data_IF_606851477178
#
_entry.id   IF_606851477178
#
_cell.length_a   1.000
_cell.length_b   1.000
_cell.length_c   1.000
_cell.angle_alpha   90.00
_cell.angle_beta   90.00
_cell.angle_gamma   90.00
#
_symmetry.space_group_name_H-M   'P 1'
#
loop_
_entity.id
_entity.type
_entity.pdbx_description
1 polymer ?
#
# COMPACT_ATOMS: atom_id res chain seq x y z
N UNK A 1 -8.02 -3.05 -29.51
CA UNK A 1 -8.48 -1.62 -29.14
C UNK A 1 -10.12 -1.63 -29.52
N UNK A 2 -10.69 -2.36 -30.54
CA UNK A 2 -12.44 -2.20 -31.07
C UNK A 2 -12.77 -2.44 -29.77
N UNK A 3 -12.08 -3.25 -28.66
CA UNK A 3 -13.11 -3.55 -27.78
C UNK A 3 -12.66 -2.60 -26.17
N UNK A 4 -12.02 -1.24 -26.74
CA UNK A 4 -11.84 -0.47 -25.21
C UNK A 4 -10.51 -1.13 -24.90
N UNK A 5 -9.93 -2.33 -25.11
CA UNK A 5 -8.49 -2.71 -24.28
C UNK A 5 -7.57 -1.72 -25.27
N UNK A 6 -6.13 -1.69 -23.94
CA UNK A 6 -5.18 -1.21 -24.12
C UNK A 6 -4.10 -2.25 -24.08
N UNK A 7 -3.20 -2.20 -25.30
CA UNK A 7 -2.50 -2.64 -25.20
C UNK A 7 -0.78 -2.58 -24.26
N UNK A 8 -0.06 -3.37 -23.99
CA UNK A 8 1.08 -2.97 -23.52
C UNK A 8 2.14 -4.13 -23.98
N UNK A 9 3.22 -3.85 -24.47
CA UNK A 9 4.40 -4.42 -25.08
C UNK A 9 5.35 -4.77 -23.72
N UNK A 10 5.39 -6.03 -23.03
CA UNK A 10 5.92 -6.44 -22.25
C UNK A 10 7.66 -6.52 -21.95
N UNK A 11 8.39 -6.52 -21.37
CA UNK A 11 10.19 -7.09 -21.06
C UNK A 11 10.18 -6.40 -23.17
N UNK A 12 9.93 -5.17 -23.48
CA UNK A 12 10.62 -4.83 -24.82
C UNK A 12 11.81 -4.47 -24.68
N UNK A 13 12.58 -5.33 -25.72
CA UNK A 13 13.79 -4.49 -25.91
C UNK A 13 13.49 -4.33 -27.74
N UNK A 14 13.77 -2.66 -28.55
CA UNK A 14 13.58 -2.58 -29.53
C UNK A 14 14.26 -3.57 -30.77
N UNK A 15 13.37 -3.63 -31.76
CA UNK A 15 13.68 -4.36 -33.17
C UNK A 15 13.24 -3.85 -34.27
N UNK A 16 13.70 -3.92 -35.44
CA UNK A 16 12.96 -3.44 -36.48
C UNK A 16 11.94 -3.77 -36.78
N UNK A 17 11.66 -5.10 -36.63
CA UNK A 17 10.53 -5.75 -36.97
C UNK A 17 9.74 -5.72 -35.87
N UNK A 18 9.55 -4.79 -35.02
CA UNK A 18 9.13 -5.01 -34.02
C UNK A 18 8.02 -3.56 -34.21
N UNK A 19 8.17 -2.68 -35.31
CA UNK A 19 7.32 -1.61 -35.30
C UNK A 19 6.24 -2.00 -35.61
N UNK A 20 5.43 -2.85 -36.51
CA UNK A 20 3.83 -2.85 -36.38
C UNK A 20 3.50 -2.69 -34.99
N UNK A 21 3.79 -3.66 -34.11
CA UNK A 21 3.43 -3.66 -32.65
C UNK A 21 3.29 -2.61 -32.00
N UNK A 22 4.56 -1.35 -32.25
CA UNK A 22 4.54 -0.34 -31.57
C UNK A 22 3.40 0.39 -32.19
N UNK A 23 3.03 0.40 -33.57
CA UNK A 23 1.64 1.26 -34.00
C UNK A 23 0.25 0.77 -33.21
N UNK A 24 0.72 -0.18 -32.84
CA UNK A 24 -0.62 -0.76 -32.06
C UNK A 24 -0.27 -0.56 -31.07
N UNK A 25 0.63 -0.17 -30.25
CA UNK A 25 0.42 -0.26 -28.39
C UNK A 25 0.53 0.87 -28.14
N UNK A 26 -0.32 0.71 -26.78
CA UNK A 26 -0.92 1.96 -26.08
C UNK A 26 0.79 2.34 -25.03
N UNK A 27 0.90 1.24 -24.30
CA UNK A 27 1.99 1.18 -23.67
C UNK A 27 3.74 0.00 -24.30
N UNK A 28 4.69 0.79 -23.66
CA UNK A 28 5.89 -0.24 -23.46
C UNK A 28 6.74 -0.20 -22.54
N UNK A 29 6.52 -1.18 -21.99
CA UNK A 29 7.68 -1.64 -20.09
C UNK A 29 8.71 -2.07 -21.09
N UNK A 30 9.75 -1.24 -20.35
CA UNK A 30 11.38 -1.46 -20.57
C UNK A 30 12.32 -2.01 -19.19
N UNK A 31 12.26 -3.24 -19.32
CA UNK A 31 12.87 -3.31 -17.60
C UNK A 31 14.65 -2.97 -18.03
N UNK A 32 14.68 -2.11 -16.59
CA UNK A 32 15.75 -1.41 -16.64
C UNK A 32 16.93 -1.75 -15.31
N UNK A 33 16.69 -2.47 -14.77
CA UNK A 33 17.34 -3.38 -13.73
C UNK A 33 19.06 -3.56 -13.78
N UNK A 34 19.22 -3.73 -15.12
CA UNK A 34 20.48 -4.37 -15.68
C UNK A 34 20.70 -3.35 -17.11
N UNK A 35 20.59 -2.40 -17.20
CA UNK A 35 20.62 -1.33 -18.29
C UNK A 35 21.22 -0.29 -17.67
N UNK A 36 22.04 0.42 -18.79
CA UNK A 36 23.05 1.05 -18.12
C UNK A 36 22.25 2.85 -18.73
N UNK A 37 22.79 4.12 -18.35
CA UNK A 37 21.93 5.46 -18.67
C UNK A 37 22.45 5.20 -20.31
N UNK A 38 23.28 4.97 -20.63
CA UNK A 38 23.35 5.22 -22.19
C UNK A 38 22.33 4.02 -23.21
N UNK A 39 22.38 2.79 -22.78
CA UNK A 39 21.42 1.57 -23.06
C UNK A 39 19.79 2.45 -22.98
N UNK A 40 19.71 3.13 -21.94
CA UNK A 40 18.14 3.58 -22.19
C UNK A 40 17.76 4.55 -22.77
N UNK A 41 18.74 5.48 -22.83
CA UNK A 41 18.42 6.52 -23.57
C UNK A 41 18.96 5.68 -25.24
N UNK A 42 19.40 4.86 -25.90
CA UNK A 42 19.11 4.31 -27.17
C UNK A 42 17.92 3.91 -27.70
N UNK A 43 17.26 3.19 -26.70
CA UNK A 43 15.89 2.35 -26.62
C UNK A 43 15.10 3.20 -26.41
N UNK A 44 14.86 4.79 -25.67
CA UNK A 44 13.85 5.46 -26.16
C UNK A 44 14.27 6.43 -27.17
N UNK A 45 15.51 6.65 -27.60
CA UNK A 45 15.82 7.50 -28.83
C UNK A 45 14.65 6.21 -30.65
N UNK A 46 14.83 5.39 -29.83
CA UNK A 46 13.91 4.31 -31.04
C UNK A 46 12.57 4.27 -30.94
N UNK A 47 11.77 4.88 -29.64
CA UNK A 47 10.55 4.61 -29.59
C UNK A 47 10.06 5.90 -29.34
N UNK A 48 10.75 7.20 -29.79
CA UNK A 48 10.53 8.56 -30.09
C UNK A 48 9.84 8.82 -30.96
N UNK A 49 9.79 7.87 -32.27
CA UNK A 49 8.56 8.48 -33.26
C UNK A 49 6.98 7.55 -33.04
N UNK A 50 7.09 6.99 -31.94
CA UNK A 50 5.57 6.23 -31.41
C UNK A 50 4.51 6.80 -30.92
N UNK A 51 3.66 7.18 -30.46
CA UNK A 51 2.65 7.23 -29.59
C UNK A 51 2.51 6.73 -28.29
N UNK A 52 3.34 5.63 -27.88
CA UNK A 52 3.34 5.02 -26.83
C UNK A 52 3.65 5.34 -25.48
N UNK A 53 3.14 5.21 -24.36
CA UNK A 53 3.66 5.79 -22.81
C UNK A 53 4.56 4.59 -22.47
N UNK A 54 5.87 5.31 -21.84
CA UNK A 54 6.69 4.52 -21.42
C UNK A 54 6.77 3.80 -20.26
N UNK A 55 6.85 2.91 -19.88
CA UNK A 55 6.59 2.47 -18.53
C UNK A 55 8.29 1.79 -17.69
N UNK A 56 8.50 2.26 -17.19
CA UNK A 56 9.93 1.92 -16.63
C UNK A 56 9.64 0.63 -15.57
N UNK A 57 10.15 -0.42 -15.79
CA UNK A 57 10.02 -1.82 -14.75
C UNK A 57 11.35 -1.99 -14.19
N UNK A 58 11.19 -2.61 -12.67
CA UNK A 58 12.65 -2.77 -11.64
C UNK A 58 12.80 -2.01 -11.38
N UNK A 59 12.14 -0.55 -11.35
CA UNK A 59 12.53 0.44 -10.49
C UNK A 59 13.01 0.22 -9.26
N UNK A 60 14.29 -0.17 -8.60
CA UNK A 60 14.37 -0.66 -7.27
C UNK A 60 15.58 0.94 -6.33
N UNK A 61 15.87 1.84 -7.04
CA UNK A 61 16.41 2.78 -6.37
C UNK A 61 15.68 4.30 -6.27
N UNK A 62 16.04 5.47 -5.64
CA UNK A 62 15.68 6.36 -5.89
C UNK A 62 16.56 7.44 -7.22
N UNK A 63 17.79 6.99 -7.11
CA UNK A 63 18.24 7.39 -8.15
C UNK A 63 17.99 6.60 -9.85
N UNK A 64 17.48 5.19 -9.53
CA UNK A 64 16.99 4.76 -11.20
C UNK A 64 15.44 5.72 -10.97
N UNK A 65 14.77 5.71 -10.08
CA UNK A 65 13.66 6.24 -10.37
C UNK A 65 13.21 8.04 -11.10
N UNK A 66 14.73 8.83 -10.66
CA UNK A 66 14.74 10.18 -10.81
C UNK A 66 15.35 9.93 -12.11
N UNK A 67 16.38 9.65 -12.81
CA UNK A 67 16.78 8.90 -14.02
C UNK A 67 15.95 8.82 -15.16
N UNK A 68 15.20 7.65 -14.87
CA UNK A 68 14.15 7.64 -15.38
C UNK A 68 12.96 8.46 -15.96
N UNK A 69 12.57 9.00 -14.81
CA UNK A 69 11.81 10.25 -14.73
C UNK A 69 12.45 11.17 -15.73
N UNK A 70 13.55 11.86 -15.39
CA UNK A 70 14.02 12.64 -16.00
C UNK A 70 14.66 12.45 -17.79
N UNK A 71 14.50 10.83 -17.85
CA UNK A 71 14.28 10.57 -19.63
C UNK A 71 13.04 10.46 -20.23
N UNK A 72 12.52 10.62 -19.68
CA UNK A 72 10.72 10.87 -19.99
C UNK A 72 9.66 10.02 -19.97
N UNK A 73 10.45 8.65 -18.96
CA UNK A 73 9.10 7.87 -18.34
C UNK A 73 8.03 8.31 -17.46
N UNK A 74 6.64 8.01 -17.73
CA UNK A 74 5.41 8.34 -17.14
C UNK A 74 5.13 7.70 -16.09
N UNK A 75 5.50 6.29 -16.11
CA UNK A 75 4.79 5.29 -15.42
C UNK A 75 5.98 4.60 -15.00
N UNK A 76 6.08 3.79 -13.47
CA UNK A 76 7.13 3.12 -13.18
C UNK A 76 6.46 1.71 -12.24
N UNK A 77 7.41 0.88 -12.26
CA UNK A 77 6.77 -0.20 -11.61
C UNK A 77 8.23 -0.96 -10.77
N UNK A 78 8.12 -1.71 -10.11
CA UNK A 78 9.48 -1.84 -8.97
C UNK A 78 9.27 -1.55 -7.49
N UNK A 79 9.84 -2.47 -6.69
CA UNK A 79 9.98 -2.55 -5.48
C UNK A 79 11.00 -1.43 -4.70
N UNK A 80 11.56 -0.07 -5.63
CA UNK A 80 11.48 1.22 -5.06
C UNK A 80 10.56 1.98 -4.10
N UNK A 81 9.38 1.79 -4.40
CA UNK A 81 8.13 2.34 -3.41
C UNK A 81 7.99 1.30 -2.21
N UNK A 82 8.60 0.04 -2.00
CA UNK A 82 8.08 -0.30 -0.90
C UNK A 82 9.40 -0.82 0.12
N UNK A 83 10.76 -0.17 -0.52
CA UNK A 83 11.79 -0.83 0.10
C UNK A 83 12.55 0.24 1.67
N UNK A 84 12.53 -0.13 2.53
CA UNK A 84 13.02 1.07 3.07
C UNK A 84 14.59 1.30 2.84
N UNK A 85 14.63 2.66 3.17
CA UNK A 85 15.88 3.33 3.31
C UNK A 85 16.73 3.17 4.52
N UNK A 86 17.66 2.03 4.26
CA UNK A 86 18.63 1.92 5.84
C UNK A 86 19.08 3.24 6.14
N UNK A 87 18.48 4.17 7.14
CA UNK A 87 19.25 4.99 7.57
C UNK A 87 20.18 4.56 9.00
N UNK A 88 20.98 4.66 8.57
CA UNK A 88 22.01 4.77 9.97
C UNK A 88 21.91 6.14 10.88
N UNK A 89 21.37 5.85 12.45
CA UNK A 89 21.10 6.58 13.36
C UNK A 89 21.09 7.86 13.10
N UNK A 90 19.50 8.51 13.33
CA UNK A 90 19.02 9.57 13.22
C UNK A 90 17.80 9.18 14.30
N UNK A 91 17.95 10.26 15.35
CA UNK A 91 16.60 10.78 15.64
C UNK A 91 15.80 11.20 15.35
N UNK A 92 14.35 10.52 15.29
CA UNK A 92 13.36 10.44 14.89
C UNK A 92 12.99 11.81 14.88
N UNK A 93 12.31 12.46 13.48
CA UNK A 93 11.90 13.82 13.30
C UNK A 93 10.65 13.79 14.41
N UNK A 94 10.47 14.91 14.95
CA UNK A 94 9.18 15.09 15.63
C UNK A 94 8.09 14.72 15.50
N UNK A 95 7.72 14.81 13.87
CA UNK A 95 6.17 14.98 13.59
C UNK A 95 6.07 13.66 13.07
N UNK A 96 7.23 12.50 13.39
CA UNK A 96 7.22 11.55 13.07
C UNK A 96 7.08 10.54 14.69
N UNK A 97 7.73 11.22 15.30
CA UNK A 97 7.57 11.00 16.88
C UNK A 97 6.36 10.84 17.36
N UNK A 98 5.65 12.04 16.78
CA UNK A 98 4.34 12.40 17.26
C UNK A 98 3.06 11.42 17.16
N UNK A 99 3.53 11.09 15.47
CA UNK A 99 2.75 9.91 15.04
C UNK A 99 2.75 8.78 16.05
N UNK A 100 4.33 8.11 15.66
CA UNK A 100 4.42 6.86 16.73
C UNK A 100 3.70 6.71 17.80
N UNK A 101 3.51 7.92 18.79
CA UNK A 101 3.44 7.83 20.03
C UNK A 101 1.80 7.70 19.75
N UNK A 102 1.07 8.54 19.10
CA UNK A 102 -0.48 8.17 18.39
C UNK A 102 -0.74 6.64 17.93
N UNK A 103 0.00 6.24 17.21
CA UNK A 103 -0.03 4.61 16.51
C UNK A 103 0.10 4.13 17.65
N UNK A 104 1.03 4.15 18.88
CA UNK A 104 1.19 3.58 20.17
C UNK A 104 -0.10 2.97 20.33
N UNK A 105 -0.83 4.48 21.02
CA UNK A 105 -2.05 4.61 22.17
C UNK A 105 -3.36 3.67 21.39
N UNK A 106 -3.59 4.15 20.36
CA UNK A 106 -4.54 3.66 19.09
C UNK A 106 -4.70 2.08 18.78
N UNK A 107 -2.94 1.53 19.10
CA UNK A 107 -2.82 0.13 19.07
C UNK A 107 -2.91 -0.57 20.17
N UNK A 108 -3.58 -0.07 21.23
CA UNK A 108 -3.11 -0.78 22.73
C UNK A 108 -4.18 -1.73 22.55
N UNK A 109 -4.12 -2.92 22.86
CA UNK A 109 -5.52 -3.91 23.20
C UNK A 109 -6.17 -3.69 24.28
N UNK A 110 -6.02 -2.71 25.16
CA UNK A 110 -6.55 -2.56 26.26
C UNK A 110 -7.60 -1.15 26.17
N UNK A 111 -7.22 -0.49 24.74
CA UNK A 111 -8.15 0.98 24.74
C UNK A 111 -9.63 0.54 24.48
N UNK A 112 -10.17 0.87 25.55
CA UNK A 112 -11.87 1.07 25.27
C UNK A 112 -12.63 1.93 24.06
N UNK A 113 -13.75 1.98 23.99
CA UNK A 113 -14.42 2.92 23.49
C UNK A 113 -13.80 4.63 23.65
N UNK A 114 -14.23 4.73 25.05
CA UNK A 114 -14.26 6.29 25.69
C UNK A 114 -13.01 7.01 25.72
N UNK A 115 -11.78 5.55 25.72
CA UNK A 115 -10.24 6.41 25.05
C UNK A 115 -10.26 6.50 24.00
N UNK A 116 -10.36 5.88 23.04
CA UNK A 116 -10.31 5.52 21.69
C UNK A 116 -11.15 7.64 21.26
N UNK A 117 -12.20 7.57 21.94
CA UNK A 117 -12.79 9.11 21.68
C UNK A 117 -11.62 10.06 22.57
N UNK A 118 -11.36 10.07 22.95
CA UNK A 118 -10.66 11.19 24.17
C UNK A 118 -9.16 11.16 22.99
N UNK A 119 -8.22 9.71 22.71
CA UNK A 119 -7.18 10.22 21.97
C UNK A 119 -7.65 11.04 20.59
N UNK A 120 -8.59 10.43 20.13
CA UNK A 120 -8.97 11.11 18.49
C UNK A 120 -9.34 12.37 18.51
N UNK A 121 -10.00 12.89 19.80
CA UNK A 121 -10.44 14.00 19.93
C UNK A 121 -9.30 15.25 20.12
N UNK A 122 -7.79 14.73 20.31
CA UNK A 122 -6.49 15.09 21.06
C UNK A 122 -6.24 16.20 19.77
N UNK A 123 -6.59 15.39 18.25
CA UNK A 123 -6.12 16.04 16.81
C UNK A 123 -7.54 16.11 16.11
N UNK A 124 -7.40 17.56 16.38
CA UNK A 124 -9.19 17.59 15.33
C UNK A 124 -8.60 17.95 13.77
N UNK A 125 -7.66 17.88 12.99
CA UNK A 125 -7.56 17.13 11.69
C UNK A 125 -8.09 16.00 11.68
N UNK A 126 -7.75 15.36 11.97
CA UNK A 126 -7.84 13.86 12.75
C UNK A 126 -9.20 13.10 12.67
N UNK A 127 -9.69 14.00 13.56
CA UNK A 127 -11.29 13.51 14.10
C UNK A 127 -12.57 14.16 13.13
N UNK A 128 -11.86 15.38 11.86
CA UNK A 128 -12.52 15.95 10.72
C UNK A 128 -12.35 15.14 9.64
N UNK A 129 -11.35 14.27 9.28
CA UNK A 129 -11.24 13.40 8.76
C UNK A 129 -12.04 12.39 8.83
N UNK A 130 -11.88 11.39 9.81
CA UNK A 130 -12.47 10.90 10.36
C UNK A 130 -14.28 10.38 10.33
N UNK A 131 -14.72 11.99 10.84
CA UNK A 131 -15.99 12.04 10.28
C UNK A 131 -16.77 12.18 8.84
N UNK A 132 -15.63 12.80 8.47
CA UNK A 132 -15.74 13.11 6.66
C UNK A 132 -15.62 11.73 6.11
N UNK A 133 -14.84 10.85 6.44
CA UNK A 133 -14.84 9.28 5.63
C UNK A 133 -16.27 8.75 6.40
N UNK A 134 -16.56 8.72 7.60
CA UNK A 134 -17.60 7.94 7.86
C UNK A 134 -18.88 8.04 7.01
N UNK A 135 -19.09 9.72 6.86
CA UNK A 135 -20.17 10.22 6.00
C UNK A 135 -19.76 10.39 4.61
N UNK A 136 -18.55 9.30 4.09
CA UNK A 136 -18.57 9.57 2.58
C UNK A 136 -19.47 8.59 2.26
N UNK A 137 -19.79 8.96 0.79
CA UNK A 137 -20.77 7.78 -0.32
C UNK A 137 -19.62 6.15 -0.10
N UNK A 138 -18.49 6.10 0.19
CA UNK A 138 -18.10 4.97 0.19
C UNK A 138 -18.66 4.20 1.17
N UNK A 139 -18.90 4.60 2.39
CA UNK A 139 -19.57 4.53 3.83
C UNK A 139 -21.07 3.82 3.84
N UNK A 140 -21.65 4.62 3.30
CA UNK A 140 -23.25 4.15 2.62
C UNK A 140 -23.92 4.55 3.74
N UNK A 141 -23.49 5.36 4.85
CA UNK A 141 -24.24 5.74 5.93
C UNK A 141 -25.77 6.68 5.69
N UNK A 142 -27.08 6.27 6.23
CA UNK A 142 -28.31 6.57 5.79
C UNK A 142 -28.20 7.48 6.45
N UNK A 143 -27.73 8.35 7.73
CA UNK A 143 -27.72 9.94 8.36
C UNK A 143 -26.54 10.13 8.27
N UNK A 144 -26.34 11.13 8.44
CA UNK A 144 -24.73 12.28 9.11
C UNK A 144 -24.89 11.86 10.23
N UNK A 145 -22.91 11.53 10.90
CA UNK A 145 -22.51 11.16 12.00
C UNK A 145 -21.63 12.67 12.10
N UNK A 146 -22.09 13.03 13.39
CA UNK A 146 -21.60 14.66 14.21
C UNK A 146 -20.44 14.57 14.85
N UNK A 147 -20.69 13.24 15.37
CA UNK A 147 -19.68 12.43 16.83
C UNK A 147 -18.75 11.47 16.69
N UNK A 148 -17.43 11.25 17.03
CA UNK A 148 -16.77 10.64 17.41
C UNK A 148 -17.10 9.34 17.97
N UNK A 149 -18.11 9.59 18.66
CA UNK A 149 -18.48 8.45 19.87
C UNK A 149 -19.66 8.00 19.16
N UNK A 150 -20.85 8.48 18.16
CA UNK A 150 -21.71 8.13 17.12
C UNK A 150 -20.67 7.01 16.15
N UNK A 151 -19.96 7.34 15.53
CA UNK A 151 -19.05 6.86 14.96
C UNK A 151 -18.40 5.48 15.10
N UNK A 152 -17.76 5.71 16.55
CA UNK A 152 -17.51 4.12 17.13
C UNK A 152 -18.45 2.99 17.37
N UNK A 153 -19.92 3.84 17.64
CA UNK A 153 -21.27 3.13 17.96
C UNK A 153 -21.50 2.15 17.03
N UNK A 154 -21.78 3.05 15.94
CA UNK A 154 -22.08 2.62 14.03
C UNK A 154 -21.61 1.86 13.87
N UNK A 155 -19.70 1.78 13.64
CA UNK A 155 -19.30 1.28 12.79
C UNK A 155 -17.77 0.44 13.35
N UNK A 156 -18.23 0.48 14.71
CA UNK A 156 -17.69 -0.71 15.99
C UNK A 156 -15.97 0.39 16.29
N UNK A 157 -15.43 0.18 17.33
CA UNK A 157 -14.19 0.75 17.64
C UNK A 157 -12.90 -0.08 17.15
N UNK A 158 -12.58 -1.22 16.42
CA UNK A 158 -11.57 -1.57 15.22
C UNK A 158 -11.77 -1.21 14.45
N UNK A 159 -12.89 -1.07 13.58
CA UNK A 159 -12.87 0.15 12.46
C UNK A 159 -12.30 1.38 12.39
N UNK A 160 -13.00 2.11 13.42
CA UNK A 160 -12.37 3.87 13.75
C UNK A 160 -11.00 3.34 13.59
N UNK A 161 -10.76 2.55 14.81
CA UNK A 161 -8.77 2.62 15.23
C UNK A 161 -8.23 2.15 13.81
N UNK A 162 -8.75 1.35 13.00
CA UNK A 162 -8.03 0.84 11.59
C UNK A 162 -8.14 2.55 10.48
N UNK A 163 -8.84 3.16 10.71
CA UNK A 163 -8.84 3.99 10.31
C UNK A 163 -8.13 5.41 10.40
N UNK A 164 -8.01 5.72 11.56
CA UNK A 164 -7.20 6.59 12.51
C UNK A 164 -5.91 6.36 12.18
N UNK A 165 -5.40 5.22 12.22
CA UNK A 165 -3.99 4.37 11.97
C UNK A 165 -3.63 5.05 10.32
N UNK A 166 -4.83 4.57 9.57
CA UNK A 166 -4.00 4.92 8.15
C UNK A 166 -4.03 6.20 7.81
N UNK A 167 -5.23 7.08 8.46
CA UNK A 167 -5.20 8.21 8.45
C UNK A 167 -3.41 9.06 8.86
N UNK A 168 -3.43 8.54 9.86
CA UNK A 168 -2.27 8.96 10.71
C UNK A 168 -0.65 8.84 10.06
N UNK A 169 -0.76 7.79 8.96
CA UNK A 169 0.19 6.73 8.31
C UNK A 169 0.58 8.29 7.10
N UNK A 170 -1.05 8.55 6.60
CA UNK A 170 -1.18 9.51 5.42
C UNK A 170 -0.94 11.00 5.58
N UNK A 171 -0.66 11.08 6.71
CA UNK A 171 -0.08 12.74 7.54
C UNK A 171 1.19 12.85 7.65
N UNK A 172 1.88 11.25 7.18
CA UNK A 172 3.43 11.42 7.50
C UNK A 172 4.12 12.34 6.03
N UNK A 173 4.74 13.20 5.92
CA UNK A 173 4.90 14.17 5.11
C UNK A 173 6.37 13.91 4.68
N UNK A 174 6.77 12.39 4.02
CA UNK A 174 8.07 11.81 3.48
C UNK A 174 8.86 11.84 2.47
N UNK A 175 7.71 13.30 1.47
CA UNK A 175 8.39 13.37 0.28
C UNK A 175 7.99 12.24 -1.01
N UNK A 176 7.56 11.14 -0.06
CA UNK A 176 7.16 9.78 -0.85
C UNK A 176 5.81 9.80 -1.66
N UNK A 177 5.97 9.44 -2.78
CA UNK A 177 4.54 9.04 -3.52
C UNK A 177 3.35 8.11 -2.61
N UNK A 178 2.32 8.97 -3.31
CA UNK A 178 0.53 8.57 -2.47
C UNK A 178 0.28 7.01 -2.63
N UNK A 179 1.34 6.33 -3.48
CA UNK A 179 1.14 5.18 -4.14
C UNK A 179 1.97 4.14 -2.99
N UNK A 180 2.61 4.83 -2.03
CA UNK A 180 2.52 3.82 -0.48
C UNK A 180 1.19 3.57 0.02
N UNK A 181 0.65 4.66 0.56
CA UNK A 181 -0.41 4.56 0.92
C UNK A 181 -1.51 3.63 0.40
N UNK A 182 -1.63 3.57 -0.86
CA UNK A 182 -2.08 3.04 -2.03
C UNK A 182 -1.80 1.07 -1.55
N UNK A 183 -0.65 1.13 -1.57
CA UNK A 183 -0.47 -0.51 -1.70
C UNK A 183 -0.67 -0.59 0.25
N UNK A 184 -0.42 0.27 0.91
CA UNK A 184 -0.61 -0.37 2.72
C UNK A 184 -2.11 -0.38 2.65
N UNK A 185 -3.18 0.39 1.88
CA UNK A 185 -4.51 -0.36 1.42
C UNK A 185 -4.96 -1.38 1.01
N UNK A 186 -4.43 -1.72 0.05
CA UNK A 186 -4.74 -2.71 -0.82
C UNK A 186 -4.29 -3.95 0.38
N UNK A 187 -3.08 -3.61 0.63
CA UNK A 187 -2.69 -4.96 1.35
C UNK A 187 -3.38 -5.13 2.57
N UNK A 188 -3.72 -4.34 3.42
CA UNK A 188 -4.31 -4.02 4.40
C UNK A 188 -6.11 -5.03 4.31
N UNK A 189 -6.52 -4.51 3.35
CA UNK A 189 -7.80 -4.72 2.40
C UNK A 189 -7.84 -6.54 2.39
N UNK A 190 -6.75 -6.93 1.62
CA UNK A 190 -6.75 -7.84 1.16
C UNK A 190 -6.59 -9.13 2.36
N UNK A 191 -5.65 -8.76 3.23
CA UNK A 191 -5.29 -9.65 4.03
C UNK A 191 -6.54 -9.90 5.04
N UNK A 192 -7.41 -8.50 5.27
CA UNK A 192 -8.78 -8.77 5.91
C UNK A 192 -10.01 -9.89 4.95
N UNK A 193 -9.49 -9.62 3.67
CA UNK A 193 -11.05 -10.61 2.76
C UNK A 193 -10.22 -11.94 2.96
N UNK A 194 -8.75 -12.13 2.91
CA UNK A 194 -8.53 -13.90 3.01
C UNK A 194 -8.77 -13.92 4.34
N UNK A 195 -8.50 -13.47 5.17
CA UNK A 195 -9.35 -13.90 6.80
C UNK A 195 -10.70 -14.36 6.77
N UNK A 196 -11.27 -13.08 6.34
CA UNK A 196 -12.41 -13.20 6.32
C UNK A 196 -13.35 -14.79 5.45
N UNK A 197 -12.54 -15.98 4.83
CA UNK A 197 -12.53 -16.54 4.36
C UNK A 197 -11.84 -17.77 4.61
N UNK A 198 -10.47 -17.37 4.74
CA UNK A 198 -9.39 -18.45 5.89
C UNK A 198 -9.59 -19.25 7.04
N UNK A 199 -9.69 -17.71 7.96
CA UNK A 199 -9.69 -17.78 9.27
C UNK A 199 -10.33 -16.77 9.83
N UNK A 200 -11.45 -16.89 10.09
CA UNK A 200 -12.38 -15.64 10.68
C UNK A 200 -12.10 -15.02 12.11
N UNK A 201 -11.82 -15.73 12.87
CA UNK A 201 -11.35 -15.68 14.38
C UNK A 201 -10.13 -14.24 13.94
N UNK A 202 -9.20 -14.21 13.64
CA UNK A 202 -8.27 -13.58 12.84
C UNK A 202 -8.52 -12.29 12.18
N UNK A 203 -9.86 -11.93 11.45
CA UNK A 203 -10.27 -10.99 10.67
C UNK A 203 -10.20 -9.98 10.98
N UNK A 204 -10.00 -9.23 12.31
CA UNK A 204 -10.08 -8.27 12.99
C UNK A 204 -8.75 -7.65 12.86
N UNK A 205 -7.78 -8.37 13.50
CA UNK A 205 -6.54 -7.72 13.25
C UNK A 205 -5.77 -7.95 11.76
N UNK A 206 -6.34 -8.88 11.04
CA UNK A 206 -5.25 -8.54 9.83
C UNK A 206 -5.58 -7.32 9.01
N UNK A 207 -6.43 -6.38 8.54
CA UNK A 207 -6.45 -5.14 8.08
C UNK A 207 -5.39 -4.23 9.18
N UNK A 208 -5.13 -4.15 10.18
CA UNK A 208 -3.70 -3.58 10.98
C UNK A 208 -2.67 -4.56 10.34
N UNK A 209 -2.66 -5.62 10.86
CA UNK A 209 -1.45 -6.41 10.12
C UNK A 209 -0.77 -5.74 8.69
N UNK A 210 -1.79 -5.97 7.57
CA UNK A 210 -1.41 -5.01 6.52
C UNK A 210 -1.24 -3.94 5.92
N UNK A 211 -2.05 -3.23 7.10
CA UNK A 211 -1.82 -1.43 7.00
C UNK A 211 0.13 -1.48 7.74
N UNK A 212 -0.12 -1.74 8.38
CA UNK A 212 1.41 -1.65 9.05
C UNK A 212 3.24 -2.33 8.65
N UNK A 213 2.50 -3.43 7.42
CA UNK A 213 3.49 -4.36 7.27
C UNK A 213 4.78 -3.50 5.97
N UNK A 214 4.30 -1.95 5.53
CA UNK A 214 5.12 -1.00 5.15
C UNK A 214 5.33 0.12 5.87
N UNK A 215 5.01 -0.34 7.50
CA UNK A 215 5.44 1.19 8.28
C UNK A 215 7.25 1.35 8.35
N UNK A 216 8.14 0.80 8.17
CA UNK A 216 9.31 0.52 8.03
C UNK A 216 9.55 1.30 6.68
N UNK A 217 8.86 1.33 5.75
CA UNK A 217 9.05 2.31 4.60
C UNK A 217 8.43 3.48 4.86
N UNK A 218 7.50 3.88 5.21
CA UNK A 218 7.12 5.22 5.39
C UNK A 218 7.62 5.94 7.03
N UNK A 219 8.10 5.13 7.75
CA UNK A 219 9.11 5.70 8.94
C UNK A 219 10.26 6.06 8.26
N UNK A 220 10.72 5.20 7.84
CA UNK A 220 12.35 4.98 7.28
C UNK A 220 13.16 4.55 8.50
N UNK A 221 12.68 3.75 9.16
CA UNK A 221 13.26 3.09 10.40
C UNK A 221 12.66 1.40 10.62
N UNK A 222 14.07 0.34 10.74
CA UNK A 222 13.83 -0.76 10.56
C UNK A 222 12.14 -1.17 11.43
N UNK A 223 11.45 -2.51 11.14
CA UNK A 223 10.34 -2.77 11.43
C UNK A 223 10.66 -3.26 13.41
N UNK A 224 11.59 -4.19 12.81
CA UNK A 224 12.17 -4.68 14.54
C UNK A 224 11.91 -2.88 15.58
N UNK A 225 13.17 -2.49 15.33
CA UNK A 225 12.66 -0.80 15.92
C UNK A 225 11.70 -0.02 16.31
N UNK A 226 10.64 -0.08 15.53
CA UNK A 226 9.40 0.42 15.10
C UNK A 226 8.31 -0.18 16.16
N UNK A 227 8.29 -1.65 16.06
CA UNK A 227 7.49 -2.72 16.72
C UNK A 227 7.93 -2.51 18.41
N UNK A 228 8.99 -2.22 18.87
CA UNK A 228 9.55 -2.14 19.74
C UNK A 228 8.48 -0.99 20.66
N UNK A 229 8.13 -0.30 20.20
CA UNK A 229 7.77 1.21 20.17
C UNK A 229 6.07 1.14 20.57
N UNK A 230 5.58 -0.29 19.99
CA UNK A 230 4.11 -0.18 19.32
C UNK A 230 3.16 -1.13 20.34
N UNK A 231 2.34 -0.95 20.87
CA UNK A 231 1.61 -2.00 21.92
C UNK A 231 0.59 -2.76 20.89
N UNK A 232 1.59 -3.87 20.41
CA UNK A 232 0.66 -4.70 19.45
C UNK A 232 0.61 -6.07 20.09
N UNK A 233 0.10 -7.10 19.71
CA UNK A 233 0.30 -8.31 20.58
C UNK A 233 1.01 -9.38 19.79
N UNK A 234 1.88 -10.17 20.77
CA UNK A 234 2.37 -11.19 19.88
C UNK A 234 2.43 -11.71 18.90
N UNK A 235 1.35 -12.05 17.94
CA UNK A 235 1.15 -12.53 17.11
C UNK A 235 1.10 -11.64 15.84
N UNK A 236 0.83 -10.61 15.99
CA UNK A 236 0.77 -9.29 15.02
C UNK A 236 2.29 -8.96 15.17
N UNK A 237 3.16 -8.93 15.84
CA UNK A 237 4.58 -8.20 15.82
C UNK A 237 5.09 -9.20 15.32
N UNK A 238 4.81 -10.44 15.55
CA UNK A 238 5.79 -11.94 15.00
C UNK A 238 5.47 -12.22 13.51
N UNK A 239 3.92 -11.65 13.29
CA UNK A 239 3.61 -11.72 11.65
C UNK A 239 4.25 -10.65 10.79
N UNK A 240 4.86 -9.51 11.16
CA UNK A 240 5.10 -8.26 10.91
C UNK A 240 6.79 -8.68 10.23
N UNK A 241 7.26 -9.64 11.24
CA UNK A 241 8.59 -9.26 11.51
C UNK A 241 8.97 -10.55 10.42
N UNK A 242 8.29 -11.80 11.10
CA UNK A 242 8.73 -13.09 9.73
C UNK A 242 7.97 -13.68 9.46
N UNK A 243 6.95 -12.92 8.58
CA UNK A 243 5.70 -13.60 7.98
C UNK A 243 5.43 -15.24 8.13
N UNK A 244 5.47 -15.09 10.00
CA UNK A 244 5.10 -16.81 9.98
C UNK A 244 3.78 -16.60 10.98
N UNK A 245 3.33 -17.84 11.50
CA UNK A 245 1.86 -17.96 12.46
C UNK A 245 0.52 -17.48 11.11
N UNK A 246 -0.47 -17.85 11.99
CA UNK A 246 -1.91 -17.59 11.11
C UNK A 246 -1.58 -16.11 10.27
N UNK A 247 -1.47 -15.21 11.32
CA UNK A 247 -1.52 -13.69 10.63
C UNK A 247 -0.34 -13.77 9.92
N UNK A 248 0.98 -14.04 9.96
CA UNK A 248 2.19 -13.94 9.00
C UNK A 248 1.32 -15.02 7.87
N UNK A 249 1.20 -16.05 7.86
CA UNK A 249 1.12 -16.68 6.52
C UNK A 249 -0.38 -16.00 5.31
N UNK A 250 -0.65 -15.42 5.78
CA UNK A 250 -1.86 -14.19 5.30
C UNK A 250 -1.60 -13.13 4.86
N UNK A 251 -1.00 -12.39 5.49
CA UNK A 251 0.25 -11.12 5.06
C UNK A 251 1.47 -11.82 3.70
N UNK A 252 1.96 -13.12 3.89
CA UNK A 252 2.70 -13.84 3.03
C UNK A 252 2.12 -13.89 1.77
N UNK A 253 1.19 -14.98 1.73
CA UNK A 253 0.13 -14.79 0.85
C UNK A 253 -0.05 -13.32 -0.22
N UNK A 254 -0.50 -12.28 0.60
CA UNK A 254 -0.88 -10.92 0.42
C UNK A 254 0.17 -10.70 -0.63
N UNK A 255 1.50 -10.76 -0.01
CA UNK A 255 2.92 -10.14 -0.59
C UNK A 255 3.77 -10.98 -1.79
N UNK A 256 3.55 -12.40 -1.78
CA UNK A 256 3.18 -13.25 -2.68
C UNK A 256 3.00 -12.47 -3.99
N UNK A 257 1.37 -12.40 -3.88
CA UNK A 257 0.89 -12.46 -5.06
C UNK A 257 0.95 -10.77 -5.45
N UNK A 258 1.49 -9.66 -4.25
CA UNK A 258 1.67 -8.51 -5.21
C UNK A 258 3.26 -8.86 -6.16
N UNK A 259 3.74 -9.63 -5.66
CA UNK A 259 5.23 -9.88 -6.44
C UNK A 259 4.84 -10.58 -7.75
N UNK A 260 4.00 -11.15 -7.84
CA UNK A 260 3.92 -12.36 -9.08
C UNK A 260 4.38 -13.30 -8.48
N UNK A 261 4.83 -13.87 -7.55
CA UNK A 261 5.64 -15.04 -7.23
C UNK A 261 4.74 -16.23 -7.46
N UNK A 262 4.06 -16.35 -7.96
CA UNK A 262 2.76 -17.81 -8.39
C UNK A 262 3.37 -18.80 -7.99
N UNK A 263 4.37 -19.44 -8.48
CA UNK A 263 5.12 -20.79 -7.92
C UNK A 263 4.94 -21.08 -6.15
N UNK A 264 5.58 -19.95 -5.55
CA UNK A 264 5.75 -19.96 -4.13
C UNK A 264 4.53 -20.09 -3.76
N UNK A 265 3.33 -18.93 -4.09
CA UNK A 265 2.03 -18.94 -3.59
C UNK A 265 0.95 -19.51 -3.73
N UNK A 266 1.17 -20.64 -4.92
CA UNK A 266 0.57 -21.93 -5.30
C UNK A 266 0.86 -23.26 -4.48
N UNK A 267 1.78 -23.33 -3.97
CA UNK A 267 2.64 -24.20 -3.24
C UNK A 267 2.48 -24.02 -1.51
N UNK A 268 1.73 -22.58 -1.23
CA UNK A 268 1.09 -23.57 -0.23
C UNK A 268 -0.01 -23.51 -0.23
N UNK A 269 -0.75 -24.24 -0.81
CA UNK A 269 -2.04 -24.65 -1.14
C UNK A 269 -2.92 -23.45 -1.14
N UNK A 270 -2.90 -22.19 -1.56
CA UNK A 270 -3.97 -21.15 -1.62
C UNK A 270 -4.95 -21.14 -2.78
N UNK A 271 -6.33 -21.18 -2.38
CA UNK A 271 -7.32 -21.25 -3.49
C UNK A 271 -7.04 -19.85 -4.12
N UNK A 272 -6.58 -20.16 -5.68
CA UNK A 272 -6.15 -19.13 -6.81
C UNK A 272 -7.67 -18.15 -6.87
N UNK A 273 -8.73 -18.36 -7.08
CA UNK A 273 -9.48 -17.18 -7.34
C UNK A 273 -10.11 -17.06 -5.79
N UNK A 274 -9.76 -17.33 -4.85
CA UNK A 274 -9.95 -16.60 -3.79
C UNK A 274 -8.93 -15.50 -3.78
N UNK A 275 -7.72 -15.66 -3.56
CA UNK A 275 -6.66 -14.58 -3.50
C UNK A 275 -6.57 -13.51 -4.36
N UNK A 276 -7.26 -13.63 -6.21
CA UNK A 276 -7.72 -12.70 -7.12
C UNK A 276 -8.67 -12.19 -7.14
N UNK A 277 -9.61 -12.38 -6.18
CA UNK A 277 -11.06 -11.87 -5.95
C UNK A 277 -10.75 -10.81 -4.85
N UNK A 278 -9.91 -11.22 -3.48
CA UNK A 278 -9.60 -10.55 -2.59
C UNK A 278 -8.88 -9.50 -3.07
N UNK A 279 -7.95 -9.33 -3.83
CA UNK A 279 -6.68 -8.09 -4.34
C UNK A 279 -7.75 -7.37 -4.94
N UNK A 280 -8.78 -8.17 -6.06
CA UNK A 280 -9.44 -6.87 -7.02
C UNK A 280 -10.14 -5.75 -6.90
N UNK A 281 -10.93 -6.50 -5.46
CA UNK A 281 -11.83 -5.63 -4.46
C UNK A 281 -11.16 -5.29 -3.33
N UNK A 282 -9.85 -5.49 -2.72
CA UNK A 282 -9.12 -4.27 -2.55
C UNK A 282 -8.47 -3.66 -3.09
N UNK A 283 -8.67 -3.40 -4.48
CA UNK A 283 -8.08 -2.08 -5.33
C UNK A 283 -9.29 -1.49 -5.69
N UNK A 284 -10.32 -1.76 -5.91
CA UNK A 284 -11.42 -1.06 -6.11
C UNK A 284 -11.57 -0.49 -4.68
N UNK A 285 -11.72 -0.91 -3.74
CA UNK A 285 -12.10 -0.41 -2.29
C UNK A 285 -10.70 0.95 -2.21
N UNK A 286 -9.72 0.59 -2.34
CA UNK A 286 -8.81 1.25 -1.87
C UNK A 286 -8.95 2.52 -3.32
N UNK A 287 -8.86 2.44 -4.50
CA UNK A 287 -9.42 3.74 -5.45
C UNK A 287 -10.46 4.34 -5.21
N UNK A 288 -11.68 4.16 -4.45
CA UNK A 288 -12.54 4.19 -3.88
C UNK A 288 -13.04 5.65 -2.51
N UNK A 289 -11.66 4.93 -1.97
CA UNK A 289 -11.60 5.53 -0.64
C UNK A 289 -10.31 6.40 -0.53
N UNK A 290 -9.73 6.27 -1.01
CA UNK A 290 -7.92 6.75 -0.67
C UNK A 290 -8.10 8.52 -1.01
N UNK A 291 -9.19 8.92 -2.01
CA UNK A 291 -9.44 10.79 -1.70
C UNK A 291 -9.91 10.90 -0.42
N UNK A 292 -11.14 10.00 -0.20
CA UNK A 292 -11.98 10.97 0.80
C UNK A 292 -10.85 10.41 2.28
N UNK A 293 -10.17 9.59 2.55
CA UNK A 293 -8.93 9.55 3.55
C UNK A 293 -8.18 10.42 3.63
N UNK A 294 -7.45 10.88 2.41
CA UNK A 294 -5.78 11.43 2.47
C UNK A 294 -6.41 13.41 2.56
N UNK A 295 -7.54 13.27 1.85
CA UNK A 295 -7.97 14.83 1.32
C UNK A 295 -8.26 15.81 2.45
#
# INVERSE_FOLDING_TARGET
KLRGFKIALDDFVYQPAYRPFLELADFVKIDIENMRRDEIAEQLAQLRPYPVKLVAEKVETQDMYVLCKAQGFRYFQGYFFCRPRTLTERTLPPNKAVVLALLQQLNDPALDASELEKTLAVDVTLSYKLLRYVNSAAFGVRREIESLKDAIILVGLNTIRNWATLILLGSINTGRPKELIKVAMIRARMCELLAEKQNPAIKPQMFIVGLLSVLDVIMEIPMANLLDHLALSAPIKFALLQQEGEHGALLKQTILYEQARWETLLSMGVDRDSVVSAYLEAVHWADSSIDALLL
#
